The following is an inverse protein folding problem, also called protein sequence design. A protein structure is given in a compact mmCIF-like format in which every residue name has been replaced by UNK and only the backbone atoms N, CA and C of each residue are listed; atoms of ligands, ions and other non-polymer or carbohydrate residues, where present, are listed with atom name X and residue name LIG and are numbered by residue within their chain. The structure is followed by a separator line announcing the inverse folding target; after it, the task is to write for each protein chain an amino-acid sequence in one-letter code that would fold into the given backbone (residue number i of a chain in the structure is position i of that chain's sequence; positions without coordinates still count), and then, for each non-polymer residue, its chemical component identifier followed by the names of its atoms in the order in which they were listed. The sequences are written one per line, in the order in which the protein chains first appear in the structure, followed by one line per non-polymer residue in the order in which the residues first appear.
data_IF_125888180378
#
_entry.id   IF_125888180378
#
_cell.length_a   1.000
_cell.length_b   1.000
_cell.length_c   1.000
_cell.angle_alpha   90.00
_cell.angle_beta   90.00
_cell.angle_gamma   90.00
#
_symmetry.space_group_name_H-M   'P 1'
#
loop_
_entity.id
_entity.type
_entity.pdbx_description
1 polymer ?
#
# COMPACT_ATOMS: atom_id res chain seq x y z
N UNK A 1 -4.48 1.66 27.77
CA UNK A 1 -4.21 1.69 26.37
C UNK A 1 -4.55 3.32 25.74
N UNK A 2 -3.96 3.55 25.17
CA UNK A 2 -3.96 4.92 24.10
C UNK A 2 -5.02 4.44 23.03
N UNK A 3 -5.70 5.07 22.75
CA UNK A 3 -6.91 4.30 21.57
C UNK A 3 -5.99 4.14 20.23
N UNK A 4 -5.19 5.68 20.25
CA UNK A 4 -4.44 5.85 18.68
C UNK A 4 -3.15 4.59 18.69
N UNK A 5 -2.35 4.35 19.57
CA UNK A 5 -1.70 3.27 19.80
C UNK A 5 -2.15 2.00 19.89
N UNK A 6 -3.72 1.38 20.13
CA UNK A 6 -4.15 0.52 19.54
C UNK A 6 -4.61 0.24 18.02
N UNK A 7 -5.43 1.32 17.53
CA UNK A 7 -5.57 1.32 16.06
C UNK A 7 -4.34 1.26 15.40
N UNK A 8 -2.83 1.79 15.62
CA UNK A 8 -1.91 1.70 14.86
C UNK A 8 -1.05 0.13 14.42
N UNK A 9 -1.53 -0.65 15.88
CA UNK A 9 -1.02 -1.64 15.87
C UNK A 9 -1.57 -2.98 15.59
N UNK A 10 -3.03 -2.78 15.64
CA UNK A 10 -4.12 -3.34 14.43
C UNK A 10 -3.88 -3.31 13.07
N UNK A 11 -3.52 -1.97 13.07
CA UNK A 11 -3.50 -1.33 11.57
C UNK A 11 -2.30 -2.37 10.99
N UNK A 12 -1.32 -1.98 11.65
CA UNK A 12 -0.02 -2.99 11.14
C UNK A 12 -0.27 -4.41 11.04
N UNK A 13 -0.70 -5.15 12.05
CA UNK A 13 -0.91 -6.61 12.19
C UNK A 13 -1.79 -7.16 11.16
N UNK A 14 -2.55 -6.08 11.03
CA UNK A 14 -3.65 -6.38 8.92
C UNK A 14 -2.85 -6.54 8.46
N UNK A 15 -1.87 -5.47 7.88
CA UNK A 15 -1.31 -5.19 6.74
C UNK A 15 -0.19 -6.39 6.66
N UNK A 16 0.69 -6.79 8.03
CA UNK A 16 1.30 -7.80 7.84
C UNK A 16 0.93 -9.27 7.46
N UNK A 17 -0.28 -9.51 7.83
CA UNK A 17 -1.64 -10.83 7.62
C UNK A 17 -1.64 -10.50 6.24
N UNK A 18 -1.73 -9.06 5.57
CA UNK A 18 -1.75 -9.15 3.95
C UNK A 18 -1.11 -9.52 3.45
N UNK A 19 0.72 -9.55 3.88
CA UNK A 19 1.63 -9.19 2.71
C UNK A 19 2.11 -10.60 2.88
N UNK A 20 1.57 -11.34 4.13
CA UNK A 20 2.48 -12.42 4.45
C UNK A 20 3.60 -12.40 5.04
N UNK A 21 5.16 -13.40 4.16
CA UNK A 21 5.88 -13.46 4.58
C UNK A 21 7.31 -12.36 3.98
N UNK A 22 7.29 -11.46 3.47
CA UNK A 22 7.79 -10.45 2.90
C UNK A 22 7.45 -9.04 3.71
N UNK A 23 8.88 -8.61 3.39
CA UNK A 23 9.67 -8.14 4.31
C UNK A 23 8.29 -6.06 3.62
N UNK A 24 8.13 -6.20 5.09
CA UNK A 24 7.48 -4.64 5.62
C UNK A 24 8.05 -3.36 5.79
N UNK A 25 8.06 -2.47 4.59
CA UNK A 25 8.58 -1.36 4.66
C UNK A 25 7.52 -0.67 5.49
N UNK A 26 8.46 -0.17 6.83
CA UNK A 26 7.87 0.68 7.86
C UNK A 26 7.88 1.98 7.22
N UNK A 27 8.72 2.92 6.56
CA UNK A 27 8.53 4.11 6.10
C UNK A 27 7.07 3.91 5.23
N UNK A 28 7.11 3.03 4.14
CA UNK A 28 5.66 2.91 3.42
C UNK A 28 4.55 2.89 4.59
N UNK A 29 4.65 2.20 5.26
CA UNK A 29 3.46 1.93 6.18
C UNK A 29 3.57 2.88 7.27
N UNK A 30 4.26 3.67 7.69
CA UNK A 30 3.97 5.47 7.99
C UNK A 30 3.48 6.13 7.25
N UNK A 31 3.91 6.29 5.69
CA UNK A 31 2.79 7.05 5.30
C UNK A 31 1.63 6.75 4.66
N UNK A 32 1.22 5.25 4.67
CA UNK A 32 -0.14 4.93 4.45
C UNK A 32 -0.69 4.97 5.80
N UNK A 33 -0.54 5.38 7.09
CA UNK A 33 -1.10 5.55 8.21
C UNK A 33 -1.65 7.00 7.85
N UNK A 34 -0.69 7.65 7.74
CA UNK A 34 -0.81 8.90 8.17
C UNK A 34 -1.66 9.44 6.82
N UNK A 35 -2.05 9.13 5.49
CA UNK A 35 -2.47 9.35 4.57
C UNK A 35 -4.48 8.38 4.95
N UNK A 36 -4.37 7.35 6.03
CA UNK A 36 -5.53 7.06 6.52
C UNK A 36 -5.61 6.20 5.32
N UNK A 37 -5.09 5.69 4.93
CA UNK A 37 -5.19 4.68 3.91
C UNK A 37 -5.85 3.30 4.03
N UNK A 38 -6.12 2.44 3.79
CA UNK A 38 -7.23 0.86 4.36
C UNK A 38 -5.68 0.22 4.30
N UNK A 39 -5.95 -1.09 5.48
CA UNK A 39 -4.58 -1.72 5.65
C UNK A 39 -4.59 -2.64 3.84
N UNK A 40 -5.71 -2.98 3.10
CA UNK A 40 -5.79 -3.49 1.96
C UNK A 40 -5.03 -2.47 0.84
N UNK A 41 -5.27 -1.14 0.84
CA UNK A 41 -4.57 -0.31 -0.13
C UNK A 41 -2.46 -0.62 0.47
N UNK A 42 -2.48 -0.23 1.65
CA UNK A 42 -1.12 -0.61 2.20
C UNK A 42 -0.46 -1.48 1.65
N UNK A 43 -1.21 -2.67 2.23
CA UNK A 43 -0.67 -4.03 1.49
C UNK A 43 -0.26 -4.02 0.01
N UNK A 44 -1.10 -3.76 -0.94
CA UNK A 44 -1.16 -3.54 -1.91
C UNK A 44 0.09 -2.64 -2.55
N UNK A 45 0.43 -1.64 -2.39
CA UNK A 45 1.35 -0.57 -2.81
C UNK A 45 2.68 -1.39 -2.33
N UNK A 46 2.76 -1.98 -1.04
CA UNK A 46 3.84 -2.71 -0.63
C UNK A 46 4.13 -4.29 -1.47
N UNK A 47 3.17 -4.48 -2.04
CA UNK A 47 3.68 -6.13 -2.88
C UNK A 47 3.45 -5.53 -4.37
N UNK A 48 2.77 -4.25 -4.84
CA UNK A 48 3.14 -4.40 -6.25
C UNK A 48 4.31 -3.68 -6.73
N UNK A 49 5.33 -4.35 -6.73
CA UNK A 49 6.63 -4.83 -7.60
C UNK A 49 6.67 -3.60 -9.01
N UNK A 50 5.94 -2.39 -8.71
CA UNK A 50 6.31 -1.44 -9.89
C UNK A 50 5.56 -1.76 -11.31
N UNK A 51 4.85 -2.77 -11.93
CA UNK A 51 5.04 -3.48 -13.31
C UNK A 51 3.62 -3.56 -13.41
N UNK A 52 2.17 -2.90 -13.26
CA UNK A 52 1.63 -2.30 -14.40
C UNK A 52 0.85 -1.27 -14.23
N UNK A 53 1.32 0.04 -14.91
CA UNK A 53 0.02 0.96 -15.44
C UNK A 53 -1.59 0.27 -15.15
N UNK A 54 -2.46 0.70 -14.16
CA UNK A 54 -3.50 0.27 -14.42
C UNK A 54 -4.51 1.14 -15.17
N UNK A 55 -3.85 1.83 -16.05
CA UNK A 55 -5.01 2.78 -16.71
C UNK A 55 -5.80 2.22 -17.39
N UNK A 56 -6.71 3.43 -18.26
CA UNK A 56 -6.99 2.59 -19.67
C UNK A 56 -6.39 2.53 -20.53
N UNK A 57 -6.26 1.36 -21.51
CA UNK A 57 -5.44 1.07 -22.86
C UNK A 57 -4.92 2.12 -23.69
N UNK A 58 -5.98 3.19 -24.20
CA UNK A 58 -6.22 4.40 -24.73
C UNK A 58 -4.94 5.35 -24.02
N UNK A 59 -4.38 5.23 -22.86
CA UNK A 59 -3.97 6.49 -22.06
C UNK A 59 -1.94 5.66 -22.47
N UNK A 60 -2.20 4.58 -22.02
CA UNK A 60 -0.86 4.02 -22.57
C UNK A 60 -0.45 4.51 -24.07
N UNK A 61 -1.82 4.14 -24.94
CA UNK A 61 -1.01 4.61 -26.51
C UNK A 61 -0.59 6.23 -26.27
N UNK A 62 -1.72 6.93 -25.89
CA UNK A 62 -1.27 8.31 -25.87
C UNK A 62 0.13 9.07 -25.77
N UNK A 63 0.66 8.19 -24.04
CA UNK A 63 1.40 8.78 -23.72
C UNK A 63 2.80 8.05 -24.22
N UNK A 64 2.82 7.30 -25.48
CA UNK A 64 3.83 6.26 -26.14
C UNK A 64 3.22 6.49 -27.23
N UNK A 65 3.20 7.48 -27.72
CA UNK A 65 2.82 8.54 -29.26
C UNK A 65 4.64 9.37 -29.27
N UNK A 66 5.04 8.30 -29.93
CA UNK A 66 6.56 8.87 -30.98
C UNK A 66 5.67 9.88 -31.94
#
# INVERSE_FOLDING_TARGET
MDKELLARKLYSERVSSLIGDKDLDEALLDQMWENKASPAEAAKAMTEEHNEFNGPAWLSRYLNRR
#
